data_IF_051486527776
#
_entry.id   IF_051486527776
#
_cell.length_a   1.000
_cell.length_b   1.000
_cell.length_c   1.000
_cell.angle_alpha   90.00
_cell.angle_beta   90.00
_cell.angle_gamma   90.00
#
_symmetry.space_group_name_H-M   'P 1'
#
loop_
_entity.id
_entity.type
_entity.pdbx_description
1 polymer ?
#
# COMPACT_ATOMS: atom_id res chain seq x y z
N UNK A 1 3.56 1.94 -14.92
CA UNK A 1 2.53 2.03 -16.79
C UNK A 1 1.85 2.68 -16.42
N UNK A 2 1.63 4.34 -16.15
CA UNK A 2 0.43 5.18 -15.83
C UNK A 2 -0.42 5.03 -17.72
N UNK A 3 -1.65 5.00 -17.51
CA UNK A 3 -2.51 4.94 -18.67
C UNK A 3 -3.66 5.68 -18.36
N UNK A 4 -4.64 5.98 -19.28
CA UNK A 4 -5.78 6.82 -19.26
C UNK A 4 -6.87 5.41 -18.67
N UNK A 5 -7.68 6.03 -17.91
CA UNK A 5 -8.97 4.43 -17.34
C UNK A 5 -9.46 3.99 -18.11
N UNK A 6 -10.20 4.80 -19.25
CA UNK A 6 -10.66 3.86 -20.75
C UNK A 6 -9.62 2.79 -21.04
N UNK A 7 -8.41 3.08 -21.29
CA UNK A 7 -7.63 2.00 -21.74
C UNK A 7 -7.29 1.00 -20.40
N UNK A 8 -7.30 0.84 -19.32
CA UNK A 8 -7.35 0.22 -18.47
C UNK A 8 -8.48 -0.47 -17.91
N UNK A 9 -9.05 0.02 -18.35
CA UNK A 9 -10.93 -0.84 -18.43
C UNK A 9 -10.92 -1.71 -19.66
N UNK A 10 -10.42 -1.50 -21.10
CA UNK A 10 -10.43 -2.30 -21.82
C UNK A 10 -9.03 -3.37 -21.67
N UNK A 11 -8.07 -2.97 -21.33
CA UNK A 11 -7.02 -4.06 -20.96
C UNK A 11 -7.48 -5.22 -20.01
N UNK A 12 -8.40 -5.28 -18.85
CA UNK A 12 -9.09 -5.98 -17.61
C UNK A 12 -10.18 -6.41 -18.45
N UNK A 13 -11.17 -5.65 -19.06
CA UNK A 13 -11.67 -6.61 -19.95
C UNK A 13 -11.28 -7.84 -20.95
N UNK A 14 -10.56 -7.35 -21.32
CA UNK A 14 -9.39 -8.60 -22.29
C UNK A 14 -8.34 -9.62 -21.36
N UNK A 15 -7.89 -9.17 -20.24
CA UNK A 15 -7.58 -10.04 -18.99
C UNK A 15 -6.21 -10.57 -19.55
N UNK A 16 -5.85 -10.13 -20.91
CA UNK A 16 -4.07 -9.97 -21.17
C UNK A 16 -3.74 -8.84 -21.90
N UNK A 17 -2.19 -8.90 -21.67
CA UNK A 17 -1.73 -7.63 -22.19
C UNK A 17 -0.11 -7.66 -22.99
N UNK A 18 -0.03 -7.72 -24.55
CA UNK A 18 1.00 -7.89 -25.12
C UNK A 18 2.02 -7.08 -24.59
N UNK A 19 3.32 -7.45 -24.23
CA UNK A 19 3.91 -6.47 -24.15
C UNK A 19 5.62 -7.29 -24.72
N UNK A 20 5.67 -6.40 -26.01
CA UNK A 20 7.03 -7.30 -27.09
C UNK A 20 6.07 -8.61 -27.78
N UNK A 21 7.18 -9.68 -26.97
CA UNK A 21 6.43 -11.07 -27.07
C UNK A 21 6.40 -11.96 -25.92
N UNK A 22 5.88 -11.15 -24.93
CA UNK A 22 5.61 -11.70 -23.79
C UNK A 22 3.97 -11.44 -23.80
N UNK A 23 3.44 -12.42 -23.12
CA UNK A 23 1.48 -12.02 -23.11
C UNK A 23 1.33 -11.79 -21.53
N UNK A 24 1.52 -10.89 -20.86
CA UNK A 24 0.88 -10.79 -19.58
C UNK A 24 -0.53 -10.93 -19.08
N UNK A 25 -0.65 -11.68 -18.05
CA UNK A 25 -2.10 -11.44 -17.42
C UNK A 25 -2.23 -9.96 -16.54
N UNK A 26 -3.78 -9.94 -17.05
CA UNK A 26 -4.21 -8.31 -16.56
C UNK A 26 -5.43 -8.80 -15.35
N UNK A 27 -5.26 -8.04 -14.31
CA UNK A 27 -6.44 -8.62 -13.31
C UNK A 27 -6.73 -6.69 -12.52
N UNK A 28 -8.47 -6.93 -12.18
CA UNK A 28 -8.73 -5.52 -11.51
C UNK A 28 -7.82 -5.95 -10.13
N UNK A 29 -7.48 -5.43 -9.40
CA UNK A 29 -7.09 -5.16 -8.07
C UNK A 29 -8.25 -4.68 -7.17
N UNK A 30 -8.88 -5.12 -6.38
CA UNK A 30 -9.34 -4.24 -5.30
C UNK A 30 -8.65 -2.52 -5.09
N UNK A 31 -9.20 -1.89 -4.53
CA UNK A 31 -9.10 0.00 -4.54
C UNK A 31 -8.23 -0.76 -3.18
N UNK A 32 -6.59 -0.23 -2.95
CA UNK A 32 -6.27 -0.29 -1.67
C UNK A 32 -6.15 0.93 -1.21
N UNK A 33 -7.26 0.99 -0.04
CA UNK A 33 -6.92 2.01 0.94
C UNK A 33 -5.81 2.79 1.38
N UNK A 34 -6.00 4.23 1.36
CA UNK A 34 -4.91 5.17 1.56
C UNK A 34 -4.72 4.99 3.07
N UNK A 35 -3.34 5.26 3.22
CA UNK A 35 -2.72 4.52 4.17
C UNK A 35 -1.56 5.74 4.47
N UNK A 36 -2.10 6.69 5.73
CA UNK A 36 -1.26 7.69 6.40
C UNK A 36 0.42 7.38 6.61
N UNK A 37 0.83 7.84 5.64
CA UNK A 37 2.00 7.48 6.77
C UNK A 37 2.86 8.39 7.98
N UNK A 38 2.29 9.35 8.26
CA UNK A 38 1.99 9.53 9.60
C UNK A 38 1.76 8.91 10.38
N UNK A 39 0.71 8.73 10.62
CA UNK A 39 -0.13 7.39 11.85
C UNK A 39 -0.40 6.65 11.53
N UNK A 40 -0.05 5.77 10.55
CA UNK A 40 -0.56 4.70 9.94
C UNK A 40 -2.10 4.40 9.51
N UNK A 41 -3.34 5.00 10.14
CA UNK A 41 -4.11 4.79 10.01
C UNK A 41 -4.93 4.84 8.33
N UNK A 42 -6.44 4.14 8.11
CA UNK A 42 -7.00 4.58 6.89
C UNK A 42 -7.67 5.57 6.59
N UNK A 43 -7.99 6.09 5.23
CA UNK A 43 -9.07 6.86 4.71
C UNK A 43 -8.14 8.55 4.53
N UNK A 44 -6.78 8.19 4.58
CA UNK A 44 -6.57 9.62 4.88
C UNK A 44 -5.01 9.91 4.21
N UNK A 45 -4.52 11.28 3.87
CA UNK A 45 -2.69 11.34 3.83
C UNK A 45 -2.26 12.36 4.95
N UNK A 46 -1.15 12.26 5.03
CA UNK A 46 -0.39 13.13 5.92
C UNK A 46 -0.87 14.54 6.07
N UNK A 47 -1.28 15.32 5.40
CA UNK A 47 -1.71 16.76 4.91
C UNK A 47 -3.06 16.99 6.17
N UNK A 48 -4.20 15.94 5.86
CA UNK A 48 -5.54 15.66 6.58
C UNK A 48 -5.14 14.77 7.77
N UNK A 49 -3.60 14.48 8.50
CA UNK A 49 -3.92 13.88 9.54
C UNK A 49 -3.60 14.30 11.13
N UNK A 50 -4.87 14.44 11.79
CA UNK A 50 -5.06 15.38 12.99
C UNK A 50 -4.89 14.21 14.16
N UNK A 51 -3.95 12.60 13.90
CA UNK A 51 -3.40 12.18 15.02
C UNK A 51 -2.11 12.70 15.22
N UNK A 52 -2.30 12.51 16.80
CA UNK A 52 -1.33 13.29 17.92
C UNK A 52 -0.27 11.95 17.88
N UNK A 53 -0.29 10.91 17.52
CA UNK A 53 0.98 10.00 17.31
C UNK A 53 1.18 9.82 15.77
N UNK A 54 2.79 10.37 15.81
CA UNK A 54 3.41 10.38 14.28
C UNK A 54 4.16 8.48 14.65
N UNK A 55 4.55 8.11 13.77
CA UNK A 55 5.44 6.76 13.78
C UNK A 55 5.96 7.23 12.65
N UNK A 56 6.49 8.10 12.11
CA UNK A 56 7.67 8.64 11.48
C UNK A 56 9.00 8.00 11.53
N UNK A 57 9.73 7.33 11.05
CA UNK A 57 11.17 6.87 11.43
C UNK A 57 10.63 4.86 12.08
N UNK A 58 9.62 4.77 12.55
CA UNK A 58 8.94 3.11 13.22
C UNK A 58 9.11 2.37 11.96
N UNK A 59 9.37 1.29 12.06
CA UNK A 59 9.83 0.51 11.39
C UNK A 59 7.85 0.01 11.21
N UNK A 60 7.43 -0.22 9.30
CA UNK A 60 6.44 -0.16 9.20
C UNK A 60 5.88 -1.89 10.17
N UNK A 61 6.73 -2.45 9.93
CA UNK A 61 6.41 -4.21 10.07
C UNK A 61 6.06 -4.63 11.65
N UNK A 62 6.89 -3.54 12.90
CA UNK A 62 6.61 -4.03 13.64
C UNK A 62 6.45 -2.23 14.75
N UNK A 63 6.52 -1.26 14.26
CA UNK A 63 6.65 -0.48 15.22
C UNK A 63 7.73 0.44 15.69
N UNK A 64 8.92 -0.78 15.81
CA UNK A 64 9.73 -0.13 16.81
C UNK A 64 10.93 0.49 15.44
N UNK A 65 11.60 1.79 16.11
CA UNK A 65 12.71 2.56 15.72
C UNK A 65 14.39 1.79 15.61
N UNK A 66 14.58 2.70 14.74
CA UNK A 66 15.99 1.77 14.36
C UNK A 66 16.17 1.23 13.23
N UNK A 67 15.01 0.82 12.50
CA UNK A 67 15.56 -0.04 11.55
C UNK A 67 14.00 0.31 10.62
N UNK A 68 14.19 0.03 9.29
CA UNK A 68 13.39 -0.28 8.07
C UNK A 68 12.53 -1.71 7.99
N UNK A 69 11.47 -2.17 7.37
CA UNK A 69 11.01 -2.95 7.59
C UNK A 69 11.46 -3.92 6.70
N UNK A 70 12.46 -3.78 5.65
CA UNK A 70 13.20 -4.34 4.77
C UNK A 70 14.11 -5.51 6.11
N UNK A 71 14.87 -4.58 6.88
CA UNK A 71 15.38 -5.29 7.91
C UNK A 71 15.26 -5.94 9.27
N UNK A 72 13.59 -6.24 9.29
CA UNK A 72 13.12 -6.47 10.17
C UNK A 72 12.87 -7.92 10.54
N UNK A 73 13.54 -8.09 11.28
CA UNK A 73 13.22 -9.68 11.83
C UNK A 73 12.04 -10.29 12.72
N UNK A 74 11.20 -9.05 12.71
CA UNK A 74 10.40 -9.16 14.39
C UNK A 74 9.29 -9.82 13.07
N UNK A 75 8.29 -11.10 13.31
CA UNK A 75 7.19 -11.52 12.97
C UNK A 75 6.22 -10.16 12.14
N UNK A 76 5.52 -10.34 11.15
CA UNK A 76 4.57 -9.55 10.63
C UNK A 76 3.22 -9.13 11.43
N UNK A 77 3.59 -7.79 11.82
CA UNK A 77 2.30 -7.01 12.62
C UNK A 77 1.64 -5.92 12.35
N UNK A 78 0.23 -5.56 12.02
CA UNK A 78 -0.12 -4.31 11.40
C UNK A 78 -0.44 -3.58 12.83
N UNK A 79 0.58 -2.57 13.53
CA UNK A 79 -0.03 -1.60 14.70
C UNK A 79 -1.06 -1.54 14.69
N UNK A 80 -1.45 -0.71 13.89
CA UNK A 80 -2.94 -0.49 13.74
C UNK A 80 -3.57 -1.12 14.18
N UNK A 81 -3.57 -2.80 13.73
CA UNK A 81 -4.69 -3.43 14.29
C UNK A 81 -4.35 -3.98 15.66
N UNK A 82 -3.10 -4.22 15.65
CA UNK A 82 -2.84 -4.42 17.65
C UNK A 82 -3.59 -3.32 18.23
N UNK A 83 -3.34 -2.15 18.09
CA UNK A 83 -4.39 -0.88 18.80
C UNK A 83 -5.49 -0.82 18.53
N UNK A 84 -6.21 -1.67 17.68
CA UNK A 84 -7.67 -1.91 17.83
C UNK A 84 -8.71 -2.97 18.21
N UNK A 85 -7.50 -3.99 18.37
CA UNK A 85 -8.01 -5.42 19.09
C UNK A 85 -8.25 -6.05 17.62
#
# INVERSE_FOLDING_TARGET
VQCPVAAALRLAKLGRLRIGWVLSRVELLWARPTQCYKCWGYEHVREACRATVARGGACFNCGQPGHVARNCSSPACCVVCVERG
#
